data_IF_577255052435
#
_entry.id   IF_577255052435
#
_cell.length_a   1.000
_cell.length_b   1.000
_cell.length_c   1.000
_cell.angle_alpha   90.00
_cell.angle_beta   90.00
_cell.angle_gamma   90.00
#
_symmetry.space_group_name_H-M   'P 1'
#
loop_
_entity.id
_entity.type
_entity.pdbx_description
1 polymer ?
#
# COMPACT_ATOMS: atom_id res chain seq x y z
N UNK A 1 35.02 24.93 -54.65
CA UNK A 1 34.47 25.51 -53.02
C UNK A 1 33.71 24.53 -52.54
N UNK A 2 32.08 24.03 -53.18
CA UNK A 2 30.76 23.72 -52.70
C UNK A 2 31.34 21.81 -51.78
N UNK A 3 31.93 21.02 -51.92
CA UNK A 3 32.08 20.22 -51.41
C UNK A 3 32.50 20.18 -49.90
N UNK A 4 33.32 21.52 -48.73
CA UNK A 4 33.24 21.45 -47.69
C UNK A 4 32.01 22.33 -47.10
N UNK A 5 31.81 23.25 -47.63
CA UNK A 5 30.56 23.60 -46.89
C UNK A 5 29.18 22.36 -47.10
N UNK A 6 29.29 21.64 -47.98
CA UNK A 6 28.12 20.48 -47.82
C UNK A 6 28.39 19.61 -46.54
N UNK A 7 29.78 19.08 -46.42
CA UNK A 7 30.51 18.50 -45.18
C UNK A 7 30.00 19.08 -43.40
N UNK A 8 30.10 20.38 -43.49
CA UNK A 8 30.16 21.01 -42.67
C UNK A 8 28.68 21.06 -42.06
N UNK A 9 27.58 21.13 -43.15
CA UNK A 9 25.92 21.10 -43.23
C UNK A 9 25.53 19.36 -42.46
N UNK A 10 26.07 18.87 -42.84
CA UNK A 10 26.24 17.07 -42.50
C UNK A 10 26.20 17.23 -41.46
N UNK A 11 27.40 17.16 -40.62
CA UNK A 11 28.10 17.26 -39.38
C UNK A 11 27.75 17.95 -38.44
N UNK A 12 26.67 19.08 -39.13
CA UNK A 12 25.97 20.44 -37.69
C UNK A 12 24.36 19.26 -37.78
N UNK A 13 24.07 18.65 -38.54
CA UNK A 13 22.96 18.56 -38.74
C UNK A 13 22.89 17.10 -37.73
N UNK A 14 23.87 16.53 -38.20
CA UNK A 14 23.93 15.17 -37.25
C UNK A 14 23.97 15.41 -35.84
N UNK A 15 25.05 16.44 -35.35
CA UNK A 15 25.23 17.12 -34.18
C UNK A 15 24.22 17.36 -33.28
N UNK A 16 22.84 18.16 -33.83
CA UNK A 16 21.83 18.32 -33.52
C UNK A 16 21.06 17.01 -33.27
N UNK A 17 20.97 16.00 -34.31
CA UNK A 17 20.16 14.59 -33.84
C UNK A 17 20.84 14.29 -32.53
N UNK A 18 22.21 14.23 -32.16
CA UNK A 18 22.37 13.53 -31.32
C UNK A 18 22.03 14.21 -30.02
N UNK A 19 22.01 15.56 -30.10
CA UNK A 19 21.73 16.68 -28.43
C UNK A 19 20.73 16.33 -28.24
N UNK A 20 19.37 16.44 -29.24
CA UNK A 20 18.49 15.87 -29.55
C UNK A 20 17.66 14.64 -28.70
N UNK A 21 18.60 13.32 -28.65
CA UNK A 21 18.32 12.76 -27.78
C UNK A 21 18.94 12.25 -26.33
N UNK A 22 19.88 13.25 -26.01
CA UNK A 22 19.61 13.27 -24.46
C UNK A 22 18.88 14.28 -24.02
N UNK A 23 17.89 14.71 -24.27
CA UNK A 23 16.35 15.50 -23.73
C UNK A 23 15.31 15.04 -23.89
N UNK A 24 15.31 13.30 -23.98
CA UNK A 24 14.17 13.12 -23.55
C UNK A 24 14.07 12.39 -21.71
N UNK A 25 13.30 13.27 -21.51
CA UNK A 25 13.00 13.25 -20.13
C UNK A 25 12.64 11.29 -20.12
N UNK A 26 13.46 10.56 -19.03
CA UNK A 26 13.40 9.51 -18.79
C UNK A 26 11.92 9.22 -17.52
N UNK A 27 10.87 9.69 -18.29
CA UNK A 27 9.62 9.33 -17.30
C UNK A 27 9.12 8.48 -17.81
N UNK A 28 9.82 7.02 -18.11
CA UNK A 28 8.92 5.87 -18.02
C UNK A 28 8.89 5.17 -16.49
N UNK A 29 8.35 5.51 -16.00
CA UNK A 29 8.06 4.84 -14.29
C UNK A 29 7.14 5.57 -13.84
N UNK A 30 5.72 5.57 -14.76
CA UNK A 30 4.54 5.92 -14.24
C UNK A 30 3.29 4.36 -14.83
N UNK A 31 3.34 3.85 -14.46
CA UNK A 31 2.17 2.82 -14.42
C UNK A 31 2.16 1.69 -13.48
N UNK A 32 2.66 2.26 -12.20
CA UNK A 32 1.88 1.74 -10.92
C UNK A 32 0.58 2.21 -10.99
N UNK A 33 -0.38 1.32 -11.12
CA UNK A 33 -2.06 1.71 -11.00
C UNK A 33 -2.04 2.38 -9.35
N UNK A 34 -1.73 3.16 -9.61
CA UNK A 34 -2.64 4.93 -8.19
C UNK A 34 -3.80 5.05 -8.29
N UNK A 35 -4.70 3.64 -7.87
CA UNK A 35 -5.96 3.65 -7.38
C UNK A 35 -5.89 4.39 -6.79
N UNK A 36 -6.49 5.95 -6.84
CA UNK A 36 -6.31 7.22 -6.50
C UNK A 36 -7.07 6.62 -4.96
N UNK A 37 -6.97 7.44 -3.58
CA UNK A 37 -7.14 7.05 -2.39
C UNK A 37 -8.25 7.24 -2.41
N UNK A 38 -9.11 6.72 -2.98
CA UNK A 38 -10.86 6.40 -2.40
C UNK A 38 -10.67 6.36 -1.35
N UNK A 39 -11.31 7.24 -0.37
CA UNK A 39 -11.19 7.12 0.71
C UNK A 39 -11.97 6.35 1.51
N UNK A 40 -12.04 5.16 1.00
CA UNK A 40 -12.49 4.01 1.51
C UNK A 40 -12.89 3.34 3.44
N UNK A 41 -14.27 3.85 3.55
CA UNK A 41 -14.33 3.33 5.10
C UNK A 41 -12.91 2.31 5.76
N UNK A 42 -12.48 2.67 7.09
CA UNK A 42 -11.40 1.79 7.53
C UNK A 42 -12.34 0.60 7.64
N UNK A 43 -11.01 0.05 7.83
CA UNK A 43 -11.39 -1.85 8.07
C UNK A 43 -11.09 -1.82 9.26
N UNK A 44 -12.19 -1.71 10.72
CA UNK A 44 -12.39 -2.01 11.88
C UNK A 44 -11.92 -3.62 12.61
N UNK A 45 -10.58 -3.43 12.74
CA UNK A 45 -10.07 -4.19 12.99
C UNK A 45 -9.80 -4.31 14.81
N UNK A 46 -10.58 -5.56 15.55
CA UNK A 46 -10.34 -5.79 17.10
C UNK A 46 -9.15 -6.72 17.66
N UNK A 47 -8.33 -6.57 18.45
CA UNK A 47 -7.40 -7.16 19.45
C UNK A 47 -7.45 -7.41 20.35
N UNK A 48 -7.09 -8.71 20.73
CA UNK A 48 -6.99 -8.63 22.14
C UNK A 48 -5.50 -8.91 22.78
N UNK A 49 -5.07 -8.58 24.18
CA UNK A 49 -3.77 -8.74 24.98
C UNK A 49 -3.09 -9.95 24.83
N UNK A 50 -2.93 -10.06 23.66
CA UNK A 50 -1.90 -10.80 23.52
C UNK A 50 -0.51 -10.66 22.74
N UNK A 51 0.29 -11.64 23.16
CA UNK A 51 1.44 -10.89 22.52
C UNK A 51 2.23 -10.50 21.48
N UNK A 52 1.53 -12.00 20.33
CA UNK A 52 1.40 -12.12 18.98
C UNK A 52 0.37 -11.31 17.94
N UNK A 53 -0.29 -10.73 18.81
CA UNK A 53 -1.60 -10.06 18.06
C UNK A 53 -0.65 -8.16 18.17
N UNK A 54 0.09 -7.78 18.21
CA UNK A 54 0.73 -6.91 18.53
C UNK A 54 1.65 -6.72 17.02
N UNK A 55 1.92 -7.68 16.05
CA UNK A 55 2.14 -7.33 15.17
C UNK A 55 1.55 -6.99 14.28
N UNK A 56 -0.04 -6.58 14.34
CA UNK A 56 -0.67 -5.75 13.67
C UNK A 56 -0.79 -4.12 13.48
N UNK A 57 -0.28 -4.06 15.02
CA UNK A 57 0.51 -2.22 15.35
C UNK A 57 1.44 -2.01 14.47
N UNK A 58 2.52 -2.72 14.70
CA UNK A 58 3.60 -2.77 14.01
C UNK A 58 3.98 -2.71 12.70
N UNK A 59 3.32 -3.18 12.19
CA UNK A 59 2.52 -3.35 10.51
C UNK A 59 1.89 -1.54 10.17
N UNK A 60 0.90 -0.94 11.37
CA UNK A 60 0.48 0.34 11.29
C UNK A 60 1.49 0.83 11.05
N UNK A 61 2.18 1.16 12.41
CA UNK A 61 3.43 2.01 12.44
C UNK A 61 4.34 1.76 11.47
N UNK A 62 5.00 0.69 10.81
CA UNK A 62 5.47 0.82 9.64
C UNK A 62 4.94 1.05 8.08
N UNK A 63 3.36 1.30 8.35
CA UNK A 63 3.03 1.92 7.09
C UNK A 63 2.78 0.84 6.23
N UNK A 64 2.39 -0.66 6.35
CA UNK A 64 2.31 -1.68 5.24
C UNK A 64 1.02 -1.57 4.86
N UNK A 65 0.06 -1.38 5.50
CA UNK A 65 -1.17 -1.20 5.15
C UNK A 65 -1.18 0.51 4.16
N UNK A 66 -0.60 1.08 4.48
CA UNK A 66 -0.86 2.09 3.26
C UNK A 66 -0.15 2.02 1.68
N UNK A 67 1.25 1.50 2.39
CA UNK A 67 1.63 0.88 1.19
C UNK A 67 0.64 0.23 0.13
N UNK A 68 -0.17 -0.85 1.15
CA UNK A 68 -0.94 -2.41 0.24
C UNK A 68 -2.33 -1.56 -0.26
N UNK A 69 -2.51 0.02 -0.20
CA UNK A 69 -4.00 0.70 -0.19
C UNK A 69 -5.06 -0.03 0.77
N UNK A 70 -4.62 -0.06 1.48
CA UNK A 70 -5.67 -0.50 3.35
C UNK A 70 -5.58 0.26 3.83
N UNK A 71 -6.86 0.94 3.99
CA UNK A 71 -7.52 1.74 5.42
C UNK A 71 -7.94 0.79 6.36
N UNK A 72 -6.78 0.50 7.69
CA UNK A 72 -7.10 -0.51 9.04
C UNK A 72 -7.41 0.79 9.68
N UNK A 73 -8.53 0.50 10.71
CA UNK A 73 -8.22 0.97 12.45
C UNK A 73 -8.39 -0.21 13.08
N UNK A 74 -6.92 -0.25 13.94
CA UNK A 74 -6.88 -1.01 14.71
C UNK A 74 -7.55 -0.64 16.46
N UNK A 75 -8.25 -1.65 16.79
CA UNK A 75 -8.63 -1.30 18.49
C UNK A 75 -8.10 -2.01 19.25
N UNK A 76 -7.40 -1.83 20.28
CA UNK A 76 -7.07 -3.02 21.59
C UNK A 76 -8.11 -3.27 22.40
N UNK A 77 -8.29 -4.31 22.73
CA UNK A 77 -9.69 -4.48 23.64
C UNK A 77 -9.24 -5.72 24.72
N UNK A 78 -8.77 -5.14 25.98
CA UNK A 78 -8.17 -5.44 27.11
C UNK A 78 -8.80 -7.00 27.75
N UNK A 79 -10.15 -6.51 27.77
CA UNK A 79 -11.56 -7.55 28.20
C UNK A 79 -11.61 -8.19 26.89
N UNK A 80 -11.78 -9.88 27.00
CA UNK A 80 -11.66 -10.73 26.59
C UNK A 80 -13.09 -11.19 26.23
N UNK A 81 -14.11 -11.22 26.66
CA UNK A 81 -15.45 -11.24 26.72
C UNK A 81 -16.22 -10.08 26.09
N UNK A 82 -15.69 -8.58 26.30
CA UNK A 82 -16.25 -7.70 25.16
C UNK A 82 -15.55 -7.88 23.72
N UNK A 83 -13.87 -8.79 23.87
CA UNK A 83 -13.62 -8.34 22.73
C UNK A 83 -14.53 -9.23 21.35
N UNK A 84 -15.01 -10.46 22.34
CA UNK A 84 -16.23 -11.28 21.73
C UNK A 84 -17.25 -11.02 21.54
N UNK A 85 -17.57 -10.37 22.27
CA UNK A 85 -19.12 -9.62 22.26
C UNK A 85 -18.73 -8.50 21.33
N UNK A 86 -17.87 -8.02 21.02
CA UNK A 86 -17.94 -6.43 20.20
C UNK A 86 -17.93 -7.26 18.66
N UNK A 87 -17.07 -8.16 18.52
CA UNK A 87 -17.02 -8.90 17.27
C UNK A 87 -18.78 -9.80 16.56
N UNK A 88 -19.68 -10.27 17.76
CA UNK A 88 -20.60 -11.21 17.59
C UNK A 88 -21.72 -9.85 17.35
N UNK A 89 -21.63 -9.05 17.93
CA UNK A 89 -22.46 -7.43 17.42
C UNK A 89 -22.05 -6.82 16.48
N UNK A 90 -21.21 -7.44 15.71
CA UNK A 90 -20.46 -6.83 14.33
C UNK A 90 -20.32 -5.44 14.85
N UNK A 91 -20.07 -4.88 15.98
CA UNK A 91 -18.99 -3.28 15.67
C UNK A 91 -17.94 -3.59 14.92
N UNK A 92 -17.16 -4.57 14.89
CA UNK A 92 -16.16 -4.69 14.25
C UNK A 92 -15.93 -5.36 12.76
N UNK A 93 -14.96 -4.68 11.83
CA UNK A 93 -15.45 -6.18 10.73
C UNK A 93 -14.51 -7.21 10.70
N UNK A 94 -13.64 -7.29 11.77
CA UNK A 94 -12.97 -8.61 11.80
C UNK A 94 -11.86 -8.83 13.41
N UNK A 95 -11.78 -9.74 13.45
CA UNK A 95 -10.49 -9.95 15.06
C UNK A 95 -9.26 -10.52 14.82
N UNK A 96 -8.35 -10.21 15.61
CA UNK A 96 -7.28 -10.87 15.40
C UNK A 96 -6.95 -11.70 17.06
N UNK A 97 -7.03 -12.72 17.21
CA UNK A 97 -7.23 -13.32 18.16
C UNK A 97 -6.81 -14.86 17.77
N UNK A 98 -6.18 -15.39 18.95
CA UNK A 98 -6.26 -17.20 18.69
C UNK A 98 -7.21 -18.08 17.88
N UNK A 99 -6.58 -18.62 16.67
CA UNK A 99 -7.69 -19.59 16.23
C UNK A 99 -8.57 -20.30 16.98
N UNK A 100 -7.78 -21.41 17.93
CA UNK A 100 -8.85 -22.16 18.78
C UNK A 100 -10.13 -21.71 19.80
N UNK A 101 -9.25 -20.24 20.16
CA UNK A 101 -10.54 -19.72 20.79
C UNK A 101 -11.68 -18.97 20.57
N UNK A 102 -11.43 -18.55 19.17
CA UNK A 102 -12.25 -17.84 18.21
C UNK A 102 -13.72 -19.33 17.35
N UNK A 103 -12.75 -20.50 17.44
CA UNK A 103 -13.27 -21.76 16.82
C UNK A 103 -14.64 -22.51 17.98
N UNK A 104 -13.87 -22.06 19.05
CA UNK A 104 -14.09 -23.27 20.46
C UNK A 104 -15.79 -22.03 20.70
N UNK A 105 -15.58 -21.11 20.35
CA UNK A 105 -16.63 -20.18 20.85
C UNK A 105 -18.39 -20.16 19.99
N UNK A 106 -17.63 -20.09 18.56
CA UNK A 106 -19.15 -20.13 17.30
C UNK A 106 -19.57 -21.59 18.16
N UNK A 107 -19.34 -22.43 18.46
CA UNK A 107 -20.33 -23.57 19.25
C UNK A 107 -20.79 -23.29 20.59
N UNK A 108 -20.97 -22.52 21.31
CA UNK A 108 -20.99 -21.99 22.24
C UNK A 108 -22.42 -21.16 22.25
N UNK A 109 -22.73 -20.64 21.26
CA UNK A 109 -24.02 -19.49 20.96
C UNK A 109 -25.03 -19.59 20.38
#
# INVERSE_FOLDING_TARGET
MTKKILGFAVFVFLAITLLSSIFLPSSSFLLGDTKAYAQQAPIKLELNVWATNFFAFIAQEKGYFKQNNVNVELTLVPDYLQFLKDYSNGQYDGIIGVYSDIMLQDNQV
#
